data_IF_604557494371
#
_entry.id   IF_604557494371
#
_cell.length_a   1.000
_cell.length_b   1.000
_cell.length_c   1.000
_cell.angle_alpha   90.00
_cell.angle_beta   90.00
_cell.angle_gamma   90.00
#
_symmetry.space_group_name_H-M   'P 1'
#
loop_
_entity.id
_entity.type
_entity.pdbx_description
1 polymer ?
#
# COMPACT_ATOMS: atom_id res chain seq x y z
N UNK A 1 -46.71 52.73 -49.91
CA UNK A 1 -45.40 53.50 -48.75
C UNK A 1 -45.26 52.25 -48.33
N UNK A 2 -43.81 51.33 -48.60
CA UNK A 2 -43.29 50.76 -47.43
C UNK A 2 -44.14 48.96 -47.03
N UNK A 3 -43.41 48.30 -47.65
CA UNK A 3 -43.56 46.74 -47.15
C UNK A 3 -41.95 46.48 -46.45
N UNK A 4 -42.40 45.57 -45.29
CA UNK A 4 -40.86 45.56 -44.48
C UNK A 4 -40.39 44.49 -44.83
N UNK A 5 -39.10 44.14 -44.83
CA UNK A 5 -38.66 42.91 -45.61
C UNK A 5 -37.87 42.11 -44.46
N UNK A 6 -38.64 40.83 -44.15
CA UNK A 6 -37.66 40.10 -43.20
C UNK A 6 -36.77 39.28 -43.56
N UNK A 7 -35.74 39.55 -42.41
CA UNK A 7 -34.51 38.74 -43.05
C UNK A 7 -34.67 37.77 -41.91
N UNK A 8 -34.65 36.53 -42.52
CA UNK A 8 -34.60 35.08 -41.84
C UNK A 8 -32.76 34.76 -41.79
N UNK A 9 -32.65 35.23 -40.64
CA UNK A 9 -31.22 34.54 -40.19
C UNK A 9 -31.21 33.33 -39.77
N UNK A 10 -30.59 32.39 -40.76
CA UNK A 10 -30.46 30.61 -40.48
C UNK A 10 -29.11 30.70 -39.28
N UNK A 11 -28.89 30.39 -38.47
CA UNK A 11 -27.69 30.25 -37.51
C UNK A 11 -28.05 28.43 -37.54
N UNK A 12 -26.59 28.46 -38.45
CA UNK A 12 -25.80 26.83 -38.41
C UNK A 12 -25.47 26.64 -37.05
N UNK A 13 -25.27 25.66 -36.11
CA UNK A 13 -24.52 25.39 -35.26
C UNK A 13 -23.89 24.02 -35.70
N UNK A 14 -22.30 24.60 -35.73
CA UNK A 14 -21.17 23.88 -35.92
C UNK A 14 -20.83 22.53 -34.80
N UNK A 15 -21.30 21.93 -34.86
CA UNK A 15 -20.58 20.57 -33.57
C UNK A 15 -19.42 20.10 -33.77
N UNK A 16 -18.71 21.27 -33.12
CA UNK A 16 -16.66 20.91 -33.10
C UNK A 16 -16.94 19.58 -32.22
N UNK A 17 -16.12 18.30 -32.95
CA UNK A 17 -16.40 17.05 -32.36
C UNK A 17 -14.55 17.68 -31.77
N UNK A 18 -14.72 17.47 -30.65
CA UNK A 18 -13.18 17.64 -29.94
C UNK A 18 -12.51 16.04 -29.87
N UNK A 19 -11.34 15.80 -30.65
CA UNK A 19 -10.82 14.65 -30.73
C UNK A 19 -10.59 13.94 -29.32
N UNK A 20 -11.49 13.16 -28.60
CA UNK A 20 -11.19 12.85 -27.31
C UNK A 20 -9.98 11.45 -27.29
N UNK A 21 -8.69 12.34 -27.08
CA UNK A 21 -7.63 11.57 -27.34
C UNK A 21 -7.73 10.09 -26.03
N UNK A 22 -8.12 8.91 -26.56
CA UNK A 22 -8.07 7.98 -25.49
C UNK A 22 -6.47 7.77 -25.17
N UNK A 23 -6.42 8.07 -23.47
CA UNK A 23 -5.09 7.86 -23.15
C UNK A 23 -4.91 6.30 -23.14
N UNK A 24 -4.51 5.76 -23.34
CA UNK A 24 -3.98 4.45 -23.67
C UNK A 24 -2.99 4.02 -22.02
N UNK A 25 -4.46 3.35 -21.32
CA UNK A 25 -3.95 3.58 -20.08
C UNK A 25 -3.14 1.56 -19.95
N UNK A 26 -1.77 1.73 -20.18
CA UNK A 26 -1.68 0.66 -19.54
C UNK A 26 -1.97 0.13 -18.16
N UNK A 27 -1.88 -1.05 -18.71
CA UNK A 27 -2.89 -1.85 -17.28
C UNK A 27 -1.19 -3.02 -16.55
N UNK A 28 -1.13 -3.19 -15.26
CA UNK A 28 -0.76 -3.90 -14.80
C UNK A 28 -1.76 -5.11 -14.29
N UNK A 29 -1.20 -6.29 -14.28
CA UNK A 29 -1.69 -7.87 -13.64
C UNK A 29 -1.11 -8.82 -12.81
N UNK A 30 -1.65 -9.76 -12.49
CA UNK A 30 -0.85 -10.12 -11.80
C UNK A 30 -2.59 -11.44 -11.22
N UNK A 31 -1.90 -11.90 -10.15
CA UNK A 31 -1.93 -13.57 -9.67
C UNK A 31 -1.92 -12.88 -7.95
N UNK A 32 -3.35 -13.36 -7.42
CA UNK A 32 -3.57 -13.65 -6.15
C UNK A 32 -3.84 -15.03 -5.57
N UNK A 33 -2.98 -15.83 -5.02
CA UNK A 33 -3.19 -17.32 -4.99
C UNK A 33 -2.27 -17.77 -3.61
N UNK A 34 -3.18 -19.15 -3.19
CA UNK A 34 -2.15 -19.79 -2.05
C UNK A 34 -0.92 -20.21 -2.08
N UNK A 35 -0.08 -19.68 -1.50
CA UNK A 35 1.16 -19.88 -1.89
C UNK A 35 1.66 -20.92 -0.64
N UNK A 36 0.99 -22.36 -0.84
CA UNK A 36 1.29 -23.53 -0.55
C UNK A 36 2.47 -23.99 0.36
N UNK A 37 3.71 -23.73 -0.60
CA UNK A 37 5.43 -23.91 0.03
C UNK A 37 6.04 -22.61 0.94
N UNK A 38 5.11 -21.65 0.87
CA UNK A 38 5.87 -20.28 1.63
C UNK A 38 6.76 -19.53 0.62
N UNK A 39 7.02 -19.74 -0.38
CA UNK A 39 8.26 -19.46 -1.20
C UNK A 39 8.16 -18.35 -1.77
N UNK A 40 6.61 -17.50 -1.83
CA UNK A 40 6.28 -16.37 -2.35
C UNK A 40 6.87 -16.35 -4.20
N UNK A 41 6.64 -17.43 -4.90
CA UNK A 41 6.24 -17.82 -5.63
C UNK A 41 5.67 -18.66 -6.39
N UNK A 42 4.59 -18.03 -7.46
CA UNK A 42 3.74 -19.14 -7.71
C UNK A 42 3.76 -20.50 -8.72
N UNK A 43 4.02 -21.69 -8.16
CA UNK A 43 4.07 -22.94 -8.52
C UNK A 43 3.08 -23.52 -8.92
N UNK A 44 3.34 -25.13 -10.03
CA UNK A 44 2.30 -25.76 -10.31
C UNK A 44 1.26 -26.18 -9.42
N UNK A 45 0.16 -26.07 -9.29
CA UNK A 45 -0.55 -26.93 -8.26
C UNK A 45 -0.93 -25.83 -7.34
N UNK A 46 -0.40 -24.46 -7.08
CA UNK A 46 -1.01 -23.51 -6.20
C UNK A 46 -2.01 -22.71 -6.90
N UNK A 47 -3.42 -22.97 -5.90
CA UNK A 47 -4.43 -22.42 -6.96
C UNK A 47 -4.91 -20.71 -6.76
N UNK A 48 -4.93 -20.17 -7.48
CA UNK A 48 -5.33 -18.60 -7.60
C UNK A 48 -6.51 -18.70 -6.70
N UNK A 49 -6.66 -17.52 -6.00
CA UNK A 49 -7.76 -17.20 -4.82
C UNK A 49 -8.78 -16.35 -5.83
N UNK A 50 -9.93 -16.45 -6.00
CA UNK A 50 -10.71 -15.70 -6.39
C UNK A 50 -11.66 -14.80 -5.21
N UNK A 51 -11.93 -13.66 -5.44
CA UNK A 51 -12.91 -12.71 -5.11
C UNK A 51 -11.83 -12.20 -4.12
N UNK A 52 -10.36 -11.89 -3.75
CA UNK A 52 -9.55 -11.19 -3.38
C UNK A 52 -9.35 -9.65 -4.22
N UNK A 53 -9.23 -8.78 -3.08
CA UNK A 53 -9.74 -7.68 -3.49
C UNK A 53 -8.06 -6.75 -3.81
N UNK A 54 -7.85 -6.41 -4.48
CA UNK A 54 -6.26 -5.38 -5.29
C UNK A 54 -6.73 -4.22 -5.10
N UNK A 55 -5.75 -3.24 -4.95
CA UNK A 55 -6.30 -1.79 -4.71
C UNK A 55 -4.48 -1.12 -5.81
N UNK A 56 -4.60 -0.05 -6.33
CA UNK A 56 -4.15 0.71 -7.29
C UNK A 56 -3.80 1.52 -6.05
N UNK A 57 -4.43 2.04 -4.85
CA UNK A 57 -4.64 2.92 -3.92
C UNK A 57 -5.34 4.27 -4.39
N UNK A 58 -6.09 4.04 -5.93
CA UNK A 58 -7.87 4.49 -6.12
C UNK A 58 -8.62 3.64 -7.04
N UNK A 59 -8.18 2.90 -7.49
CA UNK A 59 -9.50 1.53 -8.00
C UNK A 59 -8.92 0.31 -7.22
N UNK A 60 -10.24 -0.46 -6.93
CA UNK A 60 -9.92 -1.63 -6.40
C UNK A 60 -10.51 -2.51 -7.04
N UNK A 61 -10.55 -3.85 -7.49
CA UNK A 61 -10.84 -4.91 -8.02
C UNK A 61 -10.99 -5.87 -7.87
N UNK A 62 -12.09 -7.24 -8.07
CA UNK A 62 -11.97 -8.65 -7.30
C UNK A 62 -11.19 -9.05 -8.26
N UNK A 63 -10.29 -10.05 -7.51
CA UNK A 63 -9.76 -11.32 -8.37
C UNK A 63 -10.90 -12.52 -9.00
N UNK A 64 -10.29 -12.81 -10.32
CA UNK A 64 -11.16 -13.67 -10.93
C UNK A 64 -11.37 -15.21 -10.47
N UNK A 65 -12.17 -15.75 -10.79
CA UNK A 65 -12.22 -17.55 -10.69
C UNK A 65 -10.61 -17.90 -10.43
N UNK A 66 -9.73 -17.33 -11.39
CA UNK A 66 -8.45 -18.12 -11.17
C UNK A 66 -7.20 -17.09 -10.56
N UNK A 67 -8.02 -16.05 -9.56
CA UNK A 67 -6.66 -15.52 -8.94
C UNK A 67 -6.53 -14.53 -9.53
N UNK A 68 -6.56 -14.10 -10.94
CA UNK A 68 -6.10 -12.58 -11.71
C UNK A 68 -6.84 -11.87 -11.47
N UNK A 69 -6.16 -10.59 -11.47
CA UNK A 69 -6.78 -9.09 -11.30
C UNK A 69 -5.60 -8.18 -12.50
N UNK A 70 -6.64 -6.78 -12.62
CA UNK A 70 -5.95 -6.08 -13.59
C UNK A 70 -6.25 -5.05 -13.32
N UNK A 71 -5.44 -4.24 -13.22
CA UNK A 71 -5.52 -2.36 -12.82
C UNK A 71 -4.81 -1.45 -13.73
N UNK A 72 -5.41 -0.51 -13.80
CA UNK A 72 -4.32 0.81 -14.84
C UNK A 72 -3.46 1.21 -13.78
N UNK A 73 -2.12 1.43 -14.73
CA UNK A 73 -0.81 1.63 -14.71
C UNK A 73 -0.92 3.79 -14.06
N UNK A 74 -0.08 3.95 -13.66
CA UNK A 74 0.21 5.21 -13.42
C UNK A 74 2.09 5.41 -13.17
N UNK A 75 2.48 6.58 -13.68
CA UNK A 75 3.98 6.16 -13.22
C UNK A 75 4.02 6.46 -11.48
N UNK A 76 3.27 6.64 -11.00
CA UNK A 76 3.59 6.55 -9.07
C UNK A 76 2.56 5.63 -8.81
N UNK A 77 2.51 4.23 -8.55
CA UNK A 77 0.92 4.01 -8.76
C UNK A 77 2.12 2.37 -7.13
N UNK A 78 0.95 2.83 -6.18
CA UNK A 78 1.46 1.41 -5.52
C UNK A 78 0.18 0.03 -5.44
N UNK A 79 0.49 -1.30 -5.63
CA UNK A 79 -0.70 -2.03 -6.01
C UNK A 79 -0.29 -2.85 -4.52
N UNK A 80 -1.96 -2.66 -4.25
CA UNK A 80 -1.68 -3.91 -2.88
C UNK A 80 -2.73 -5.02 -2.89
N UNK A 81 -2.78 -6.13 -2.14
CA UNK A 81 -3.57 -6.98 -1.86
C UNK A 81 -4.23 -6.71 -0.83
N UNK A 82 -5.54 -6.60 -0.56
CA UNK A 82 -6.25 -6.31 0.92
C UNK A 82 -6.83 -7.79 1.22
N UNK A 83 -5.57 -8.26 2.27
CA UNK A 83 -5.35 -9.32 2.98
C UNK A 83 -7.01 -9.73 3.60
N UNK A 84 -7.36 -11.09 3.05
CA UNK A 84 -8.71 -11.17 3.11
C UNK A 84 -8.65 -12.06 4.72
N UNK A 85 -9.69 -12.45 5.36
CA UNK A 85 -10.05 -13.64 6.37
C UNK A 85 -9.74 -14.56 6.04
N UNK A 86 -8.90 -15.41 6.90
CA UNK A 86 -8.72 -16.88 6.55
C UNK A 86 -7.04 -16.81 5.73
N UNK A 87 -6.17 -15.80 5.33
CA UNK A 87 -5.20 -15.37 4.91
C UNK A 87 -3.98 -14.46 5.24
N UNK A 88 -3.02 -14.81 5.01
CA UNK A 88 -2.38 -13.70 5.29
C UNK A 88 -0.81 -13.38 4.03
N UNK A 89 -0.46 -12.46 3.65
CA UNK A 89 0.78 -12.04 3.19
C UNK A 89 2.22 -13.12 3.94
N UNK A 90 3.07 -13.15 2.80
CA UNK A 90 4.59 -13.26 3.73
C UNK A 90 4.78 -12.00 4.73
N UNK A 91 5.45 -12.38 6.01
CA UNK A 91 5.71 -11.43 7.08
C UNK A 91 7.35 -11.09 6.67
N UNK A 92 7.83 -10.11 6.98
CA UNK A 92 9.27 -9.99 7.14
C UNK A 92 9.84 -10.19 8.70
N UNK A 93 11.04 -10.24 8.32
CA UNK A 93 12.00 -10.73 9.83
C UNK A 93 11.90 -9.20 10.65
N UNK A 94 11.41 -8.44 10.21
CA UNK A 94 10.91 -7.30 11.06
C UNK A 94 9.22 -7.35 11.63
N UNK A 95 8.57 -8.44 11.00
CA UNK A 95 7.22 -8.65 11.37
C UNK A 95 6.28 -7.52 10.35
N UNK A 96 6.46 -7.12 9.28
CA UNK A 96 5.93 -6.65 8.94
C UNK A 96 5.34 -7.27 7.59
N UNK A 97 4.32 -6.83 7.08
CA UNK A 97 3.39 -7.87 6.15
C UNK A 97 3.67 -7.63 4.60
N UNK A 98 4.30 -8.22 3.61
CA UNK A 98 4.98 -7.98 2.40
C UNK A 98 3.27 -8.27 1.59
N UNK A 99 2.53 -7.14 1.25
CA UNK A 99 1.17 -7.30 0.64
C UNK A 99 1.04 -5.94 -0.59
N UNK A 100 2.04 -5.66 -1.17
CA UNK A 100 2.29 -4.60 -2.08
C UNK A 100 3.21 -4.72 -3.13
N UNK A 101 3.55 -4.09 -4.02
CA UNK A 101 4.09 -3.67 -5.22
C UNK A 101 4.38 -2.22 -5.72
N UNK A 102 5.38 -1.66 -4.96
CA UNK A 102 5.66 -0.37 -5.34
C UNK A 102 6.21 0.21 -7.11
N UNK A 103 5.50 1.18 -8.20
CA UNK A 103 5.31 1.05 -9.04
C UNK A 103 6.13 2.21 -9.27
N UNK A 104 7.09 2.88 -9.47
CA UNK A 104 7.88 3.67 -9.68
C UNK A 104 9.04 4.01 -10.48
N UNK A 105 9.13 4.27 -11.66
CA UNK A 105 9.95 3.35 -12.60
C UNK A 105 10.97 4.16 -12.89
N UNK A 106 10.65 5.46 -12.33
CA UNK A 106 12.43 6.98 -12.12
C UNK A 106 12.20 6.88 -10.89
N UNK A 107 12.08 6.12 -9.65
CA UNK A 107 12.20 6.10 -8.22
C UNK A 107 11.40 7.89 -7.68
N UNK A 108 12.05 7.91 -6.52
CA UNK A 108 11.45 8.95 -5.68
C UNK A 108 12.52 9.99 -5.79
N UNK A 109 11.95 10.85 -5.58
CA UNK A 109 12.84 12.56 -5.76
C UNK A 109 13.88 12.19 -4.60
N UNK A 110 15.17 13.10 -4.45
CA UNK A 110 16.56 13.12 -3.74
C UNK A 110 15.72 14.01 -2.71
N UNK A 111 15.79 13.64 -1.39
CA UNK A 111 15.17 13.70 -0.19
C UNK A 111 16.62 13.62 0.98
N UNK A 112 15.84 14.01 2.21
CA UNK A 112 17.36 13.56 3.52
C UNK A 112 17.45 12.48 3.77
N UNK A 113 16.12 11.79 3.74
CA UNK A 113 15.64 10.59 3.94
C UNK A 113 15.53 9.58 2.53
N UNK A 114 15.92 8.68 2.38
CA UNK A 114 15.77 8.04 1.28
C UNK A 114 14.52 7.53 0.52
N UNK A 115 13.88 7.83 -0.45
CA UNK A 115 12.47 7.20 -0.84
C UNK A 115 13.00 6.01 -1.41
N UNK A 116 11.93 5.48 -2.87
CA UNK A 116 12.08 3.88 -3.04
C UNK A 116 13.03 4.38 -3.82
N UNK A 117 13.99 3.51 -4.43
CA UNK A 117 15.01 3.42 -5.21
C UNK A 117 13.88 3.27 -7.16
N UNK A 118 14.92 3.77 -8.16
CA UNK A 118 14.05 3.15 -9.63
C UNK A 118 13.51 1.73 -9.36
N UNK A 119 12.32 1.34 -9.87
CA UNK A 119 11.40 0.16 -10.27
C UNK A 119 11.91 -0.72 -11.58
N UNK A 120 11.96 0.28 -12.34
CA UNK A 120 12.11 0.02 -13.49
C UNK A 120 11.03 -0.33 -14.34
N UNK A 121 10.59 -0.96 -15.49
CA UNK A 121 9.59 -1.17 -16.10
C UNK A 121 8.65 -2.32 -15.58
N UNK A 122 7.41 -2.01 -15.71
CA UNK A 122 6.19 -2.76 -15.07
C UNK A 122 7.01 -4.36 -15.37
N UNK A 123 6.82 -5.56 -14.25
CA UNK A 123 6.95 -6.61 -14.81
C UNK A 123 5.95 -7.56 -15.80
N UNK A 124 5.95 -8.38 -15.85
CA UNK A 124 5.11 -9.34 -16.36
C UNK A 124 4.06 -9.20 -15.57
N UNK A 125 4.16 -10.00 -14.53
CA UNK A 125 3.29 -10.39 -13.53
C UNK A 125 3.68 -9.50 -12.24
N UNK A 126 2.57 -9.18 -11.18
CA UNK A 126 2.84 -8.27 -9.90
C UNK A 126 1.82 -9.61 -8.86
N UNK A 127 2.23 -10.23 -8.59
CA UNK A 127 1.55 -11.63 -7.55
C UNK A 127 1.99 -11.37 -6.37
N UNK A 128 1.30 -11.92 -5.48
CA UNK A 128 0.77 -11.80 -4.30
C UNK A 128 0.37 -13.34 -3.67
N UNK A 129 1.41 -13.42 -3.32
CA UNK A 129 1.64 -15.11 -2.41
C UNK A 129 0.40 -14.77 -1.14
N UNK A 130 -0.41 -15.99 -0.74
CA UNK A 130 -0.99 -15.39 0.25
C UNK A 130 -0.98 -16.88 1.02
N UNK A 131 -1.03 -17.28 2.27
CA UNK A 131 -0.47 -18.61 3.37
C UNK A 131 -2.32 -18.62 3.91
N UNK A 132 -2.41 -19.52 4.19
CA UNK A 132 -3.73 -20.12 4.94
C UNK A 132 -3.33 -19.41 6.88
N UNK A 133 -3.71 -18.81 6.84
CA UNK A 133 -4.13 -18.33 8.57
C UNK A 133 -5.44 -18.60 9.58
N UNK A 134 -5.01 -19.34 10.37
CA UNK A 134 -5.88 -19.56 11.15
C UNK A 134 -6.84 -18.20 11.80
N UNK A 135 -8.06 -18.05 11.91
CA UNK A 135 -8.09 -16.34 12.22
C UNK A 135 -9.56 -16.77 13.13
N UNK A 136 -9.45 -16.42 14.80
CA UNK A 136 -10.34 -17.06 15.60
C UNK A 136 -11.48 -16.07 15.67
N UNK A 137 -12.61 -16.37 16.44
CA UNK A 137 -13.86 -14.98 16.00
C UNK A 137 -13.89 -14.24 17.15
N UNK A 138 -12.85 -14.78 18.27
CA UNK A 138 -12.54 -13.85 19.30
C UNK A 138 -11.17 -13.62 19.04
N UNK A 139 -10.57 -12.68 19.55
CA UNK A 139 -8.91 -12.57 19.46
C UNK A 139 -8.40 -11.18 20.05
N UNK A 140 -7.40 -10.79 20.03
CA UNK A 140 -6.79 -9.44 20.72
C UNK A 140 -5.59 -8.84 19.69
N UNK A 141 -5.84 -7.65 19.74
CA UNK A 141 -4.87 -6.80 18.41
C UNK A 141 -4.52 -5.43 19.70
N UNK A 142 -2.97 -5.29 19.03
CA UNK A 142 -2.84 -4.46 19.77
C UNK A 142 -2.27 -3.20 18.93
N UNK A 143 -2.58 -1.64 19.38
CA UNK A 143 -2.35 -0.63 18.84
C UNK A 143 -1.75 0.44 19.66
N UNK A 144 -0.83 0.96 19.07
CA UNK A 144 -0.17 1.76 18.99
C UNK A 144 -0.21 3.38 18.29
N UNK A 145 -0.40 4.18 19.13
CA UNK A 145 -0.61 5.84 18.43
C UNK A 145 0.76 6.91 19.14
N UNK A 146 1.30 7.35 18.32
CA UNK A 146 2.38 8.40 18.92
C UNK A 146 3.32 7.89 19.32
N UNK A 147 3.66 6.94 18.99
CA UNK A 147 5.32 6.66 19.88
C UNK A 147 6.32 7.35 19.56
N UNK A 148 6.59 8.38 18.37
CA UNK A 148 7.20 9.49 18.08
C UNK A 148 8.33 9.80 18.86
N UNK A 149 9.11 8.80 18.80
CA UNK A 149 10.63 8.56 19.61
C UNK A 149 11.58 8.91 18.58
N UNK A 150 12.31 10.07 19.30
CA UNK A 150 13.08 11.42 18.70
C UNK A 150 14.42 10.79 18.34
N UNK A 151 15.20 9.95 18.66
CA UNK A 151 16.30 9.02 18.88
C UNK A 151 16.12 7.92 19.62
N UNK A 152 17.63 7.05 19.19
CA UNK A 152 18.15 6.12 20.14
C UNK A 152 18.05 5.89 21.33
N UNK A 153 18.10 6.86 22.15
CA UNK A 153 17.52 6.54 23.55
C UNK A 153 16.01 6.88 23.83
N UNK A 154 15.64 7.31 23.06
CA UNK A 154 13.86 7.19 23.18
C UNK A 154 13.44 5.81 23.08
N UNK A 155 14.08 5.56 21.86
CA UNK A 155 13.55 4.09 21.10
C UNK A 155 14.13 2.63 22.10
N UNK A 156 15.23 3.05 23.15
CA UNK A 156 15.54 1.77 24.45
C UNK A 156 14.74 2.30 25.44
N UNK A 157 14.07 3.33 25.38
CA UNK A 157 12.80 3.45 26.13
C UNK A 157 12.02 2.45 26.14
N UNK A 158 11.24 3.20 24.86
CA UNK A 158 10.22 2.05 24.51
C UNK A 158 10.38 0.56 24.36
N UNK A 159 11.77 0.51 23.68
CA UNK A 159 11.94 -1.12 24.18
C UNK A 159 11.65 -1.75 25.86
N UNK A 160 12.72 -1.05 26.68
CA UNK A 160 12.37 -1.64 27.91
C UNK A 160 11.09 -1.49 28.50
N UNK A 161 10.47 -0.09 28.85
CA UNK A 161 9.55 0.43 29.02
C UNK A 161 7.42 0.05 28.14
N UNK A 162 7.98 -0.31 27.30
CA UNK A 162 6.67 -0.76 26.41
C UNK A 162 6.67 -2.00 25.75
N UNK A 163 7.63 -2.37 25.18
CA UNK A 163 8.00 -3.62 24.25
C UNK A 163 7.90 -4.45 25.07
N UNK A 164 8.81 -4.52 26.26
CA UNK A 164 9.35 -5.79 26.90
C UNK A 164 7.87 -6.82 27.65
N UNK A 165 6.91 -5.42 27.82
CA UNK A 165 5.87 -5.87 28.75
C UNK A 165 4.82 -6.88 27.58
N UNK A 166 4.95 -6.45 26.29
CA UNK A 166 4.31 -7.23 25.22
C UNK A 166 5.31 -8.63 24.66
N UNK A 167 6.15 -9.04 24.77
CA UNK A 167 6.57 -9.92 24.52
C UNK A 167 5.88 -11.52 24.91
N UNK A 168 5.88 -12.40 24.25
CA UNK A 168 5.00 -13.44 24.27
C UNK A 168 3.17 -13.19 24.73
N UNK A 169 2.37 -12.04 24.33
CA UNK A 169 1.19 -11.54 23.94
C UNK A 169 0.57 -12.82 23.06
N UNK A 170 -1.04 -12.77 23.76
CA UNK A 170 -1.98 -13.34 22.79
C UNK A 170 -2.30 -12.92 21.87
N UNK A 171 -2.07 -11.57 21.46
CA UNK A 171 -2.54 -10.81 20.26
C UNK A 171 -1.97 -11.45 18.99
N UNK A 172 -3.08 -11.39 17.76
CA UNK A 172 -2.79 -12.20 16.72
C UNK A 172 -1.91 -11.05 15.87
N UNK A 173 -2.25 -9.66 15.89
CA UNK A 173 -1.55 -8.55 15.10
C UNK A 173 -1.38 -7.30 15.87
N UNK A 174 -0.22 -6.86 15.36
CA UNK A 174 -0.64 -5.30 16.13
C UNK A 174 -0.77 -3.73 14.97
N UNK A 175 -1.13 -2.20 15.45
CA UNK A 175 -0.99 -1.43 14.22
C UNK A 175 -0.16 -0.32 15.35
N UNK A 176 0.40 0.36 14.46
CA UNK A 176 0.99 2.02 14.52
C UNK A 176 0.10 2.79 14.05
N UNK A 177 -0.75 3.57 14.49
CA UNK A 177 -1.56 4.46 13.85
C UNK A 177 -1.28 5.87 13.54
N UNK A 178 0.34 5.61 13.10
CA UNK A 178 0.72 7.30 12.85
C UNK A 178 1.96 7.38 13.59
N UNK A 179 2.42 8.57 13.07
CA UNK A 179 3.08 9.33 14.13
C UNK A 179 4.30 8.07 14.82
N UNK A 180 4.91 6.92 14.05
CA UNK A 180 5.94 5.93 14.48
C UNK A 180 6.94 7.09 14.84
N UNK A 181 7.99 7.93 14.10
CA UNK A 181 8.73 8.39 15.10
C UNK A 181 8.25 9.55 14.92
N UNK A 182 9.38 10.56 15.91
CA UNK A 182 9.08 12.12 15.00
C UNK A 182 9.75 12.51 13.52
N UNK A 183 10.50 13.63 13.74
CA UNK A 183 10.77 13.95 12.35
C UNK A 183 12.44 12.93 12.56
N UNK A 184 12.80 12.19 12.54
CA UNK A 184 13.80 11.10 11.92
C UNK A 184 13.86 9.46 11.49
N UNK A 185 13.19 10.05 9.76
CA UNK A 185 12.97 8.58 9.68
C UNK A 185 14.25 7.40 9.16
N UNK A 186 15.43 8.21 9.48
CA UNK A 186 16.27 7.27 9.34
C UNK A 186 16.57 6.41 10.58
N UNK A 187 15.40 6.06 11.56
CA UNK A 187 15.59 5.18 12.30
C UNK A 187 14.18 4.11 12.65
N UNK A 188 13.24 4.52 11.12
CA UNK A 188 12.46 3.14 10.85
C UNK A 188 12.68 1.78 11.34
N UNK A 189 13.86 1.59 10.61
CA UNK A 189 14.58 0.15 10.39
C UNK A 189 15.15 -0.41 12.37
N UNK A 190 15.00 0.70 12.83
CA UNK A 190 15.35 0.45 14.10
C UNK A 190 14.27 0.25 15.05
N UNK A 191 13.18 1.19 15.19
CA UNK A 191 11.88 0.83 15.93
C UNK A 191 11.44 -0.12 15.40
N UNK A 192 11.16 -0.47 13.52
CA UNK A 192 10.84 -1.83 13.40
C UNK A 192 11.44 -3.46 14.32
N UNK A 193 12.24 -3.26 14.12
CA UNK A 193 13.18 -4.13 14.43
C UNK A 193 12.81 -4.08 16.61
N UNK A 194 12.83 -3.21 16.81
CA UNK A 194 12.01 -2.54 18.54
C UNK A 194 10.70 -3.54 18.57
N UNK A 195 9.85 -3.30 17.81
CA UNK A 195 8.48 -3.48 17.32
C UNK A 195 8.15 -5.23 17.14
N UNK A 196 9.06 -5.43 16.38
CA UNK A 196 8.88 -6.85 15.78
C UNK A 196 9.28 -7.84 17.34
N UNK A 197 9.68 -7.47 18.04
CA UNK A 197 10.23 -8.38 19.37
C UNK A 197 8.89 -8.85 20.46
N UNK A 198 7.60 -7.83 19.61
CA UNK A 198 6.27 -8.53 19.85
C UNK A 198 5.96 -9.80 19.64
N UNK A 199 6.52 -10.27 17.92
CA UNK A 199 6.57 -11.60 18.26
C UNK A 199 4.96 -12.12 17.22
N UNK A 200 4.29 -10.49 16.67
CA UNK A 200 3.34 -10.56 16.03
C UNK A 200 3.61 -9.64 15.06
N UNK A 201 2.51 -10.25 14.23
CA UNK A 201 2.51 -9.29 12.83
C UNK A 201 2.14 -7.63 12.76
N UNK A 202 2.67 -6.71 12.24
CA UNK A 202 2.24 -5.59 12.51
C UNK A 202 2.15 -4.51 11.37
N UNK A 203 0.92 -3.98 11.25
CA UNK A 203 1.28 -2.85 10.59
C UNK A 203 0.97 -1.47 10.52
N UNK A 204 1.26 -0.78 9.76
CA UNK A 204 1.53 0.92 10.19
C UNK A 204 0.54 1.67 9.20
N UNK A 205 0.48 2.90 9.92
CA UNK A 205 -0.56 3.87 9.26
C UNK A 205 0.79 5.02 9.24
N UNK A 206 0.64 5.79 8.11
CA UNK A 206 1.49 7.22 7.70
C UNK A 206 1.09 8.61 8.65
N UNK A 207 2.02 8.85 10.06
CA UNK A 207 1.24 10.29 10.63
C UNK A 207 1.74 11.65 9.80
N UNK A 208 1.53 12.35 10.60
CA UNK A 208 2.42 14.19 9.96
C UNK A 208 3.58 13.87 9.95
N UNK A 209 4.28 13.35 11.29
CA UNK A 209 5.89 13.22 11.02
C UNK A 209 6.27 12.21 10.13
N UNK A 210 5.97 11.86 10.01
CA UNK A 210 6.32 10.22 9.11
C UNK A 210 6.78 10.78 7.62
N UNK A 211 6.69 12.22 7.31
CA UNK A 211 7.26 12.71 5.76
C UNK A 211 8.28 12.91 5.73
N UNK A 212 8.71 12.92 4.45
CA UNK A 212 9.69 13.64 4.06
C UNK A 212 9.62 15.24 3.29
N UNK A 213 9.66 16.16 5.15
CA UNK A 213 9.26 17.69 4.71
C UNK A 213 9.92 18.50 3.90
N UNK A 214 11.31 17.88 2.98
CA UNK A 214 11.92 18.34 2.22
C UNK A 214 11.24 18.34 1.03
N UNK A 215 10.60 17.62 0.68
CA UNK A 215 9.63 17.11 -0.32
C UNK A 215 9.41 18.11 -0.89
N UNK A 216 9.15 18.40 -2.34
CA UNK A 216 8.79 19.52 -3.50
C UNK A 216 7.31 19.86 -2.97
N UNK A 217 6.43 18.91 -2.84
CA UNK A 217 5.18 18.66 -2.92
C UNK A 217 4.71 17.27 -1.82
N UNK A 218 3.46 17.46 -1.69
CA UNK A 218 2.87 16.49 -1.00
C UNK A 218 2.80 14.82 -1.48
N UNK A 219 2.20 15.16 -2.58
CA UNK A 219 2.72 13.91 -3.52
C UNK A 219 3.93 12.58 -3.25
N UNK A 220 4.68 14.01 -2.89
CA UNK A 220 6.27 12.88 -2.87
C UNK A 220 6.94 13.23 -1.66
N UNK A 221 6.02 13.62 -0.14
CA UNK A 221 6.33 13.84 0.56
C UNK A 221 5.92 12.56 1.84
N UNK A 222 5.69 11.44 1.36
CA UNK A 222 6.05 10.01 2.01
C UNK A 222 6.82 9.25 1.56
N UNK A 223 7.85 9.81 0.35
CA UNK A 223 8.17 8.26 -0.31
C UNK A 223 9.00 7.35 0.84
N UNK A 224 10.16 8.19 1.79
CA UNK A 224 10.64 7.43 2.52
C UNK A 224 9.49 6.04 3.38
N UNK A 225 8.41 6.78 3.81
CA UNK A 225 7.46 5.80 4.22
C UNK A 225 6.87 4.37 3.21
N UNK A 226 6.67 5.11 2.12
CA UNK A 226 6.24 4.19 1.32
C UNK A 226 7.69 2.69 1.07
N UNK A 227 8.88 3.60 1.02
CA UNK A 227 9.86 1.96 0.82
C UNK A 227 9.93 1.36 1.93
N UNK A 228 9.50 1.72 3.62
CA UNK A 228 9.69 0.95 4.41
C UNK A 228 8.14 0.05 4.71
N UNK A 229 7.58 0.74 4.46
CA UNK A 229 5.60 0.13 5.13
C UNK A 229 4.88 -0.10 3.76
N UNK A 230 5.26 0.87 2.70
CA UNK A 230 4.11 0.50 0.93
C UNK A 230 2.98 1.81 1.59
N UNK A 231 2.32 1.29 1.02
CA UNK A 231 1.14 2.42 1.01
C UNK A 231 0.46 3.08 1.75
N UNK A 232 0.27 4.04 2.23
CA UNK A 232 0.14 5.26 3.05
C UNK A 232 -1.18 5.25 3.43
N UNK A 233 -2.25 4.52 2.62
CA UNK A 233 -3.69 4.16 2.89
C UNK A 233 -4.17 2.29 2.44
N UNK A 234 -4.71 1.43 3.68
CA UNK A 234 -4.45 -0.12 3.04
C UNK A 234 -5.70 -0.05 4.19
N UNK A 235 -6.01 -1.84 3.85
CA UNK A 235 -6.96 -2.52 4.72
C UNK A 235 -6.93 -3.52 4.27
N UNK A 236 -7.33 -4.17 5.57
CA UNK A 236 -7.29 -5.76 5.79
C UNK A 236 -8.32 -6.26 6.76
N UNK A 237 -8.61 -7.58 6.64
CA UNK A 237 -9.78 -8.19 7.37
C UNK A 237 -9.10 -8.96 8.26
N UNK A 238 -9.38 -8.93 9.10
CA UNK A 238 -9.21 -9.82 10.69
C UNK A 238 -10.44 -10.39 11.24
N UNK A 239 -10.89 -11.91 11.68
CA UNK A 239 -11.72 -12.35 12.36
C UNK A 239 -12.92 -12.13 11.48
N UNK A 240 -14.14 -12.33 12.30
CA UNK A 240 -15.53 -12.85 11.28
C UNK A 240 -16.43 -11.41 10.66
#
# INVERSE_FOLDING_TARGET
MKHPQLFLTSLVFILLSLPTSAQDTQNASGFVYDDRNRNGKRDPGEPGLPNVLVSNQREVVPTDPMGRWTLPVRDDCIFSVIKPRGWMPPVSDQQLPRFYYLHKPKGSPQSKFPGVKPTGPLPASIDFPLTRQDEPFKFKAHFFGDTQSRNTKELDFMARDTIQELIGTDAEFGVTLGDILFDDLSLFETHNSIVALVGVPWWNVIGNHDLNFDAPDDRTSDETFERVYGPPYHAFTWGP
#
